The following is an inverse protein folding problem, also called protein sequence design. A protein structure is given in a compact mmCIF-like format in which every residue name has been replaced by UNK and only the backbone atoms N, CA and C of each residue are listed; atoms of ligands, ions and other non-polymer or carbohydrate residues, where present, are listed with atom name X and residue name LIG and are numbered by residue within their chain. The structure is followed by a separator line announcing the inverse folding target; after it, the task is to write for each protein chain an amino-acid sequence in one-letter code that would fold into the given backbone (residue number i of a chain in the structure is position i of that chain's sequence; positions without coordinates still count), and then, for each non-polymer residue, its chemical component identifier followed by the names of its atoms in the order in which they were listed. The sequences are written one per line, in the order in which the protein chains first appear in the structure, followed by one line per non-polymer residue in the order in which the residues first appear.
data_IF_453035006568
#
_entry.id   IF_453035006568
#
_cell.length_a   1.000
_cell.length_b   1.000
_cell.length_c   1.000
_cell.angle_alpha   90.00
_cell.angle_beta   90.00
_cell.angle_gamma   90.00
#
_symmetry.space_group_name_H-M   'P 1'
#
loop_
_entity.id
_entity.type
_entity.pdbx_description
1 polymer ?
#
# COMPACT_ATOMS: atom_id res chain seq x y z
N UNK A 1 -1.43 4.78 0.63
CA UNK A 1 -0.83 3.13 0.13
C UNK A 1 -0.95 2.85 -1.44
N UNK A 2 0.08 1.94 -1.83
CA UNK A 2 -0.12 1.80 -3.29
C UNK A 2 -0.37 0.27 -2.97
N UNK A 3 -1.19 0.08 -4.37
CA UNK A 3 -1.34 -1.58 -4.70
C UNK A 3 -0.55 -2.09 -5.82
N UNK A 4 -0.14 -3.11 -5.94
CA UNK A 4 0.37 -3.88 -6.65
C UNK A 4 0.06 -5.18 -6.99
N UNK A 5 -0.15 -5.89 -7.91
CA UNK A 5 -1.17 -6.87 -8.51
C UNK A 5 -0.51 -7.55 -9.69
N UNK A 6 -0.63 -8.93 -9.36
CA UNK A 6 -0.03 -9.76 -10.38
C UNK A 6 -1.24 -10.55 -10.49
N UNK A 7 -2.11 -10.65 -11.79
CA UNK A 7 -2.51 -11.87 -12.43
C UNK A 7 -2.74 -12.87 -13.77
N UNK A 8 -1.62 -13.18 -12.87
CA UNK A 8 -0.94 -14.21 -14.34
C UNK A 8 -0.58 -13.68 -15.33
N UNK A 9 -0.28 -12.80 -15.82
CA UNK A 9 -0.02 -11.75 -16.75
C UNK A 9 1.38 -12.01 -17.14
N UNK A 10 2.22 -12.13 -16.22
CA UNK A 10 4.01 -12.26 -15.91
C UNK A 10 4.57 -13.52 -16.33
N UNK A 11 4.92 -14.02 -17.30
CA UNK A 11 5.89 -15.53 -17.76
C UNK A 11 6.55 -15.39 -17.22
N UNK A 12 7.83 -14.75 -16.78
CA UNK A 12 9.25 -14.55 -16.56
C UNK A 12 9.05 -15.48 -14.94
N UNK A 13 10.54 -15.62 -14.15
CA UNK A 13 10.68 -16.18 -13.27
C UNK A 13 10.21 -14.45 -12.11
N UNK A 14 9.93 -14.66 -11.05
CA UNK A 14 9.49 -15.99 -10.46
C UNK A 14 7.93 -16.17 -10.55
N UNK A 15 7.54 -15.38 -11.30
CA UNK A 15 5.50 -15.72 -11.40
C UNK A 15 5.01 -16.54 -12.55
N UNK A 16 6.09 -16.91 -14.00
CA UNK A 16 5.94 -18.35 -14.23
C UNK A 16 4.16 -18.26 -14.99
N UNK A 17 3.84 -16.87 -15.04
CA UNK A 17 2.43 -16.86 -15.50
C UNK A 17 1.66 -17.74 -14.59
N UNK A 18 1.61 -17.86 -13.42
CA UNK A 18 0.63 -18.76 -12.50
C UNK A 18 0.50 -17.70 -11.09
N UNK A 19 1.05 -16.71 -10.81
CA UNK A 19 0.72 -15.54 -9.40
C UNK A 19 -0.70 -14.80 -10.02
N UNK A 20 -1.47 -15.36 -9.13
CA UNK A 20 -2.43 -14.27 -8.98
C UNK A 20 -2.20 -13.54 -7.04
N UNK A 21 -2.11 -12.28 -6.93
CA UNK A 21 -1.85 -11.83 -5.78
C UNK A 21 -2.29 -10.14 -5.88
N UNK A 22 -2.53 -9.61 -4.70
CA UNK A 22 -2.33 -8.19 -4.23
C UNK A 22 -1.45 -8.21 -3.30
N UNK A 23 -0.90 -7.11 -3.72
CA UNK A 23 -0.21 -6.25 -2.74
C UNK A 23 -0.44 -5.41 -2.29
N UNK A 24 -0.87 -4.90 -0.78
CA UNK A 24 -1.28 -3.69 -0.07
C UNK A 24 0.35 -2.77 0.49
N UNK A 25 1.22 -1.87 -0.18
CA UNK A 25 1.76 -1.03 0.40
C UNK A 25 2.14 0.00 0.99
N UNK A 26 1.41 -0.47 2.37
CA UNK A 26 1.93 1.37 2.65
C UNK A 26 3.62 1.74 2.96
N UNK A 27 3.37 3.20 2.38
CA UNK A 27 4.83 3.58 2.20
C UNK A 27 4.79 5.54 2.41
N UNK A 28 6.11 5.51 2.46
CA UNK A 28 6.08 7.13 2.88
C UNK A 28 7.02 7.84 1.39
N UNK A 29 7.25 6.97 0.39
CA UNK A 29 7.25 7.32 -0.87
C UNK A 29 6.64 6.42 -1.90
N UNK A 30 7.11 7.01 -2.95
CA UNK A 30 6.57 6.30 -4.19
C UNK A 30 7.15 4.67 -4.68
N UNK A 31 6.41 3.81 -5.09
CA UNK A 31 7.45 2.63 -5.68
C UNK A 31 8.48 3.37 -7.17
N UNK A 32 8.93 2.90 -6.75
CA UNK A 32 9.97 3.01 -8.03
C UNK A 32 11.35 2.09 -8.03
N UNK A 33 12.70 2.77 -8.62
CA UNK A 33 13.91 2.36 -9.03
C UNK A 33 14.71 2.50 -8.06
N UNK A 34 14.58 3.44 -7.04
CA UNK A 34 15.07 3.57 -6.10
C UNK A 34 15.07 5.43 -5.66
N UNK A 35 15.49 6.10 -4.59
CA UNK A 35 15.53 6.91 -3.78
C UNK A 35 15.75 8.44 -4.77
N UNK A 36 16.90 7.87 -5.61
CA UNK A 36 17.09 9.49 -6.21
C UNK A 36 16.14 9.65 -7.11
N UNK A 37 15.79 8.20 -8.25
CA UNK A 37 14.91 8.43 -9.39
C UNK A 37 13.81 8.91 -8.84
N UNK A 38 13.08 8.70 -8.02
CA UNK A 38 11.85 9.72 -6.90
C UNK A 38 12.22 11.03 -7.02
N UNK A 39 13.33 11.26 -5.98
CA UNK A 39 13.77 12.59 -6.20
C UNK A 39 13.60 13.29 -7.21
N UNK A 40 14.56 12.86 -8.49
CA UNK A 40 14.43 13.47 -9.64
C UNK A 40 13.27 13.95 -10.45
N UNK A 41 12.12 13.06 -9.83
CA UNK A 41 10.68 13.01 -10.64
C UNK A 41 9.88 13.90 -9.46
N UNK A 42 10.19 14.40 -8.71
CA UNK A 42 9.59 15.17 -7.74
C UNK A 42 8.77 14.26 -7.00
N UNK A 43 9.55 12.89 -6.69
CA UNK A 43 8.16 12.25 -5.84
C UNK A 43 8.36 12.30 -3.92
N UNK A 44 7.83 12.22 -3.36
CA UNK A 44 7.99 12.50 -2.19
C UNK A 44 9.24 11.24 -1.29
N UNK A 45 9.81 12.07 -0.32
CA UNK A 45 10.68 11.33 0.31
C UNK A 45 11.18 11.64 1.65
N UNK A 46 10.72 10.83 2.09
CA UNK A 46 10.90 11.17 3.63
C UNK A 46 12.54 11.54 4.39
N UNK A 47 12.71 12.79 5.04
CA UNK A 47 13.80 13.04 5.37
C UNK A 47 13.88 13.15 7.02
N UNK A 48 14.91 12.10 7.39
CA UNK A 48 15.28 11.95 8.57
C UNK A 48 16.60 13.31 9.39
N UNK A 49 16.72 13.28 10.32
CA UNK A 49 17.66 14.42 10.64
C UNK A 49 18.23 13.46 11.90
N UNK A 50 19.55 13.80 12.64
CA UNK A 50 19.93 12.53 13.51
C UNK A 50 19.33 13.64 14.90
N UNK A 51 18.69 12.06 15.20
CA UNK A 51 17.82 12.06 16.71
C UNK A 51 16.45 12.70 16.10
N UNK A 52 15.92 12.35 14.97
CA UNK A 52 14.26 12.64 14.52
C UNK A 52 13.44 10.96 14.69
N UNK A 53 12.60 11.23 15.00
CA UNK A 53 11.62 9.59 15.27
C UNK A 53 10.65 9.61 14.41
N UNK A 54 10.23 9.22 13.85
CA UNK A 54 9.08 8.83 13.13
C UNK A 54 8.28 7.04 13.37
N UNK A 55 6.71 7.54 14.04
CA UNK A 55 5.91 6.13 14.06
C UNK A 55 5.21 5.76 13.10
N UNK A 56 4.69 4.63 12.60
CA UNK A 56 3.35 5.15 11.78
C UNK A 56 2.53 3.52 12.54
N UNK A 57 0.73 3.97 12.46
CA UNK A 57 0.56 2.84 12.59
C UNK A 57 -0.61 2.43 11.64
N UNK A 58 -0.04 1.25 11.17
CA UNK A 58 -0.95 0.14 10.17
C UNK A 58 -1.88 -0.49 10.55
N UNK A 59 -3.23 -0.70 10.62
CA UNK A 59 -4.25 -1.36 10.66
C UNK A 59 -4.48 -2.28 9.54
N UNK A 60 -5.04 -3.38 9.62
CA UNK A 60 -5.46 -4.59 8.68
C UNK A 60 -6.95 -4.66 9.24
N UNK A 61 -7.85 -4.97 8.17
CA UNK A 61 -9.29 -5.62 9.07
C UNK A 61 -9.64 -6.39 7.88
N UNK A 62 -9.98 -7.65 7.82
CA UNK A 62 -10.21 -8.42 7.29
C UNK A 62 -12.02 -8.58 7.96
N UNK A 63 -13.06 -8.62 7.01
CA UNK A 63 -14.36 -8.72 7.29
C UNK A 63 -15.67 -8.83 6.20
N UNK A 64 -16.51 -9.39 6.83
CA UNK A 64 -17.47 -9.39 5.16
C UNK A 64 -18.38 -8.39 5.54
N UNK A 65 -18.79 -7.70 4.25
CA UNK A 65 -19.10 -6.47 3.75
C UNK A 65 -20.90 -6.09 3.91
N UNK A 66 -21.07 -5.50 5.39
CA UNK A 66 -22.76 -5.07 5.35
C UNK A 66 -22.97 -3.93 4.42
N UNK A 67 -22.47 -3.61 3.29
CA UNK A 67 -22.93 -2.58 2.49
C UNK A 67 -21.48 -2.20 2.09
N UNK A 68 -21.64 -0.94 1.20
CA UNK A 68 -20.19 -0.22 0.68
C UNK A 68 -19.36 0.36 1.93
N UNK A 69 -17.93 0.10 1.88
CA UNK A 69 -17.08 0.50 2.86
C UNK A 69 -17.33 2.04 2.77
N UNK A 70 -17.02 3.07 3.59
CA UNK A 70 -17.14 4.38 3.33
C UNK A 70 -15.69 4.96 4.15
N UNK A 71 -15.11 4.03 5.10
CA UNK A 71 -14.10 4.15 5.57
C UNK A 71 -13.38 3.27 6.50
N UNK A 72 -12.35 3.70 7.24
CA UNK A 72 -11.84 2.69 8.37
C UNK A 72 -12.03 3.18 9.55
N UNK A 73 -12.49 3.64 10.65
CA UNK A 73 -12.07 4.17 12.03
C UNK A 73 -10.96 3.75 12.73
N UNK A 74 -11.04 4.81 13.42
CA UNK A 74 -9.01 4.44 14.18
C UNK A 74 -9.04 3.55 14.87
N UNK A 75 -10.07 2.21 15.31
CA UNK A 75 -9.91 1.04 16.15
C UNK A 75 -9.76 0.28 14.99
N UNK A 76 -9.71 0.60 13.85
CA UNK A 76 -9.37 -0.37 12.55
C UNK A 76 -10.65 -1.12 11.80
N UNK A 77 -12.04 -0.52 12.37
CA UNK A 77 -12.88 -1.20 12.00
C UNK A 77 -13.71 -0.49 10.75
N UNK A 78 -14.46 -1.42 9.78
CA UNK A 78 -15.28 -0.78 8.53
C UNK A 78 -15.97 0.17 8.93
N UNK A 79 -16.27 1.24 8.66
CA UNK A 79 -17.22 2.22 8.61
C UNK A 79 -18.45 1.83 6.96
N UNK A 80 -19.70 1.46 7.18
CA UNK A 80 -20.34 1.22 6.29
C UNK A 80 -21.53 2.24 5.81
N UNK A 81 -21.33 2.29 4.74
CA UNK A 81 -22.75 2.83 3.83
C UNK A 81 -23.95 2.25 3.58
N UNK A 82 -24.73 2.38 4.54
CA UNK A 82 -25.82 1.93 3.87
C UNK A 82 -26.51 2.48 2.20
N UNK A 83 -26.87 1.12 1.71
CA UNK A 83 -27.33 1.53 0.33
C UNK A 83 -29.04 1.85 0.33
#
# INVERSE_FOLDING_TARGET
AWLWYELAGTSEPPWYGRARLLGVEPSTSWPGTGLSDIDQRGGRLLRLSPGDEVSTTLRLQVFEPNGAVRDVDENGRAVTKLM
#
